data_IF_360212228471
#
_entry.id   IF_360212228471
#
_cell.length_a   1.000
_cell.length_b   1.000
_cell.length_c   1.000
_cell.angle_alpha   90.00
_cell.angle_beta   90.00
_cell.angle_gamma   90.00
#
_symmetry.space_group_name_H-M   'P 1'
#
loop_
_entity.id
_entity.type
_entity.pdbx_description
1 polymer ?
#
# COMPACT_ATOMS: atom_id res chain seq x y z
N UNK A 1 11.67 5.11 -8.28
CA UNK A 1 10.96 4.19 -7.06
C UNK A 1 11.66 5.09 -5.85
N UNK A 2 10.73 4.90 -4.49
CA UNK A 2 11.24 5.35 -3.36
C UNK A 2 10.26 6.97 -3.51
N UNK A 3 10.34 8.01 -2.68
CA UNK A 3 9.47 9.36 -2.41
C UNK A 3 10.12 10.05 -3.74
N UNK A 4 9.43 9.78 -4.97
CA UNK A 4 9.53 10.40 -6.02
C UNK A 4 8.60 11.72 -6.11
N UNK A 5 8.53 12.07 -7.15
CA UNK A 5 7.41 13.42 -7.78
C UNK A 5 5.78 12.81 -7.62
N UNK A 6 5.58 11.54 -8.03
CA UNK A 6 4.35 10.81 -8.43
C UNK A 6 3.48 10.52 -6.68
N UNK A 7 4.54 10.23 -5.97
CA UNK A 7 4.34 9.83 -4.33
C UNK A 7 4.42 11.03 -3.84
N UNK A 8 5.07 12.34 -3.80
CA UNK A 8 4.98 13.43 -3.27
C UNK A 8 3.81 14.39 -3.22
N UNK A 9 2.92 14.90 -5.29
CA UNK A 9 1.87 14.91 -5.06
C UNK A 9 0.89 13.91 -4.28
N UNK A 10 1.03 12.63 -4.92
CA UNK A 10 -0.24 12.29 -3.70
C UNK A 10 -0.27 12.17 -2.41
N UNK A 11 1.24 12.93 -1.73
CA UNK A 11 0.85 13.22 -0.67
C UNK A 11 -0.11 14.83 -0.22
N UNK A 12 0.46 15.63 -1.22
CA UNK A 12 0.06 16.50 -1.31
C UNK A 12 -1.49 16.70 -1.24
N UNK A 13 -2.22 15.55 -2.47
CA UNK A 13 -3.78 15.66 -2.84
C UNK A 13 -4.28 15.13 -1.47
N UNK A 14 -3.93 13.96 -0.60
CA UNK A 14 -4.08 13.95 0.26
C UNK A 14 -4.28 14.51 1.35
N UNK A 15 -3.26 15.90 1.35
CA UNK A 15 -3.46 16.66 2.66
C UNK A 15 -4.24 17.51 2.31
N UNK A 16 -4.57 17.95 0.85
CA UNK A 16 -5.36 18.63 0.59
C UNK A 16 -6.93 17.95 0.54
N UNK A 17 -7.36 16.80 1.21
CA UNK A 17 -8.50 16.04 1.59
C UNK A 17 -8.74 16.01 3.05
N UNK A 18 -7.47 17.14 4.21
CA UNK A 18 -7.40 17.19 5.26
C UNK A 18 -6.83 16.08 6.34
N UNK A 19 -6.01 15.26 5.95
CA UNK A 19 -5.52 13.75 6.25
C UNK A 19 -3.89 14.12 6.69
N UNK A 20 -3.54 14.15 7.66
CA UNK A 20 -1.67 14.21 7.98
C UNK A 20 -1.07 12.86 7.38
N UNK A 21 -0.14 13.12 6.64
CA UNK A 21 0.25 12.15 5.89
C UNK A 21 2.06 11.98 5.84
N UNK A 22 2.37 11.24 5.75
CA UNK A 22 3.64 10.73 6.21
C UNK A 22 3.86 9.57 4.70
N UNK A 23 5.12 9.52 4.19
CA UNK A 23 5.66 8.98 3.10
C UNK A 23 7.11 8.26 3.42
N UNK A 24 7.31 7.31 3.77
CA UNK A 24 8.64 6.43 4.11
C UNK A 24 9.44 6.53 3.15
N UNK A 25 10.85 6.45 2.95
CA UNK A 25 11.66 6.19 1.72
C UNK A 25 12.48 4.82 2.14
N UNK A 26 11.59 3.62 2.11
CA UNK A 26 12.25 2.27 2.14
C UNK A 26 13.34 1.79 1.91
N UNK A 27 14.11 2.78 0.74
CA UNK A 27 15.12 2.69 0.20
C UNK A 27 16.30 3.04 1.11
N UNK A 28 16.09 4.24 2.29
CA UNK A 28 17.13 4.68 2.84
C UNK A 28 18.29 3.96 3.28
N UNK A 29 18.17 3.01 3.82
CA UNK A 29 19.36 1.74 3.89
C UNK A 29 19.72 1.24 2.80
N UNK A 30 19.53 1.15 1.54
CA UNK A 30 20.59 1.02 0.30
C UNK A 30 21.54 1.82 0.00
N UNK A 31 23.15 1.46 0.02
CA UNK A 31 23.68 2.53 -0.59
C UNK A 31 24.41 2.11 -2.22
N UNK A 32 24.55 2.88 -2.75
CA UNK A 32 24.95 2.72 -4.03
C UNK A 32 26.44 1.55 -4.24
N UNK A 33 26.88 1.15 -2.82
CA UNK A 33 28.16 -0.01 -2.89
C UNK A 33 27.41 -1.15 -2.74
N UNK A 34 26.13 -1.42 -2.67
CA UNK A 34 25.23 -1.98 -2.68
C UNK A 34 24.73 -2.69 -3.64
N UNK A 35 24.52 -1.55 -5.14
CA UNK A 35 24.23 -1.85 -5.97
C UNK A 35 25.42 -1.77 -7.11
N UNK A 36 26.96 -1.88 -6.77
CA UNK A 36 28.29 -2.26 -7.46
C UNK A 36 27.74 -3.19 -8.08
N UNK A 37 26.94 -4.28 -8.07
CA UNK A 37 26.77 -5.66 -8.92
C UNK A 37 25.91 -5.34 -9.65
N UNK A 38 25.75 -4.25 -9.86
CA UNK A 38 24.42 -4.05 -11.33
C UNK A 38 22.94 -4.91 -10.46
N UNK A 39 22.59 -4.82 -9.37
CA UNK A 39 21.48 -5.54 -8.52
C UNK A 39 20.55 -4.31 -8.60
N UNK A 40 19.50 -5.03 -8.24
CA UNK A 40 18.39 -3.72 -8.67
C UNK A 40 18.00 -3.00 -6.78
N UNK A 41 17.40 -2.12 -6.16
CA UNK A 41 17.42 -1.56 -4.88
C UNK A 41 16.38 -2.32 -4.41
N UNK A 42 15.09 -2.77 -5.01
CA UNK A 42 14.24 -3.94 -4.58
C UNK A 42 14.91 -5.11 -4.10
N UNK A 43 15.81 -5.27 -4.83
CA UNK A 43 16.15 -6.93 -4.74
C UNK A 43 17.17 -6.96 -2.95
N UNK A 44 17.34 -5.61 -2.52
CA UNK A 44 18.00 -5.39 -1.00
C UNK A 44 17.11 -5.35 -0.05
N UNK A 45 15.97 -5.13 -0.59
CA UNK A 45 14.65 -4.80 0.73
C UNK A 45 13.99 -6.18 1.73
N UNK A 46 13.95 -6.33 2.67
CA UNK A 46 13.81 -7.51 3.69
C UNK A 46 12.34 -6.95 4.31
N UNK A 47 11.71 -7.86 4.38
CA UNK A 47 10.47 -7.66 5.04
C UNK A 47 10.39 -7.03 6.68
N UNK A 48 11.22 -7.92 7.33
CA UNK A 48 11.18 -7.10 8.51
C UNK A 48 11.68 -5.38 8.54
N UNK A 49 12.73 -5.41 8.12
CA UNK A 49 12.79 -3.93 7.82
C UNK A 49 11.84 -3.09 7.78
N UNK A 50 11.00 -3.16 6.47
CA UNK A 50 10.09 -2.56 5.93
C UNK A 50 8.72 -2.42 7.22
N UNK A 51 8.80 -3.51 8.22
CA UNK A 51 7.62 -3.10 8.98
C UNK A 51 8.46 -2.55 10.36
N UNK A 52 10.16 -2.19 10.40
CA UNK A 52 9.97 -1.36 11.37
C UNK A 52 10.35 0.02 11.32
N UNK A 53 10.03 -0.24 10.00
CA UNK A 53 10.15 1.57 9.27
C UNK A 53 8.58 2.17 8.92
N UNK A 54 7.57 0.79 8.92
CA UNK A 54 6.20 1.33 9.19
C UNK A 54 6.23 1.46 11.06
N UNK A 55 6.46 0.91 11.57
CA UNK A 55 6.22 1.58 13.05
C UNK A 55 6.94 2.79 13.25
N UNK A 56 8.14 2.89 13.04
CA UNK A 56 8.41 4.23 12.97
C UNK A 56 8.12 5.23 12.50
N UNK A 57 7.61 4.94 11.60
CA UNK A 57 6.73 5.85 10.71
C UNK A 57 5.18 6.37 11.64
N UNK A 58 4.84 5.44 11.95
CA UNK A 58 3.41 5.14 12.64
C UNK A 58 4.17 6.02 14.09
N UNK A 59 4.89 5.73 14.55
CA UNK A 59 5.53 6.30 16.30
C UNK A 59 5.35 8.10 15.83
N UNK A 60 6.17 8.37 14.48
CA UNK A 60 6.11 10.05 14.14
C UNK A 60 5.03 10.94 14.31
N UNK A 61 3.74 9.61 13.41
CA UNK A 61 2.64 9.89 13.34
C UNK A 61 1.91 10.68 14.75
N UNK A 62 2.19 9.02 15.56
CA UNK A 62 1.41 9.64 16.86
C UNK A 62 2.13 10.78 17.37
N UNK A 63 2.89 11.17 17.02
CA UNK A 63 3.52 12.48 18.44
C UNK A 63 3.09 13.40 17.69
N UNK A 64 2.63 13.43 16.36
CA UNK A 64 2.32 14.70 15.73
C UNK A 64 0.58 15.27 16.73
N UNK A 65 0.67 16.35 17.22
CA UNK A 65 -0.29 16.40 18.09
C UNK A 65 -1.70 16.24 17.40
N UNK A 66 -1.76 16.87 15.82
CA UNK A 66 -3.12 16.73 14.70
C UNK A 66 -3.44 15.15 14.83
N UNK A 67 -2.78 13.93 14.86
CA UNK A 67 -2.68 12.95 14.79
C UNK A 67 -3.35 11.91 15.97
N UNK A 68 -2.89 12.58 17.17
CA UNK A 68 -2.91 12.02 18.47
C UNK A 68 -4.48 11.53 18.40
N UNK A 69 -4.54 9.90 19.14
CA UNK A 69 -6.30 9.67 19.14
C UNK A 69 -6.54 9.29 18.00
N UNK A 70 -6.07 9.74 16.76
CA UNK A 70 -7.25 9.50 15.51
C UNK A 70 -6.71 8.61 14.87
N UNK A 71 -7.87 7.98 13.83
CA UNK A 71 -7.70 6.45 13.35
C UNK A 71 -6.57 7.05 12.10
N UNK A 72 -5.75 5.88 11.72
CA UNK A 72 -4.49 5.79 10.53
C UNK A 72 -4.85 4.85 9.20
N UNK A 73 -4.99 5.22 8.23
CA UNK A 73 -4.55 4.46 7.00
C UNK A 73 -3.44 4.60 6.71
N UNK A 74 -3.53 3.23 5.90
CA UNK A 74 -2.17 3.01 5.42
C UNK A 74 -2.80 2.60 3.45
N UNK A 75 -1.86 3.36 2.57
CA UNK A 75 -1.91 3.21 0.91
C UNK A 75 -0.54 3.32 0.57
N UNK A 76 -0.41 2.65 -0.83
CA UNK A 76 0.92 2.33 -1.45
C UNK A 76 0.69 2.10 -2.78
N UNK A 77 1.53 2.00 -3.61
CA UNK A 77 1.39 1.62 -4.95
C UNK A 77 2.88 0.93 -5.49
N UNK A 78 2.49 0.71 -6.42
CA UNK A 78 3.37 -1.07 -7.12
C UNK A 78 4.67 -1.77 -5.50
N UNK A 79 5.42 -1.48 -5.38
CA UNK A 79 6.05 -1.80 -3.99
C UNK A 79 5.14 -1.15 -2.60
N UNK A 80 5.28 -0.58 -2.66
CA UNK A 80 4.25 0.83 -1.37
C UNK A 80 2.56 -0.16 -1.58
N UNK A 81 2.38 -0.57 -2.78
CA UNK A 81 0.95 -1.36 -2.41
C UNK A 81 1.24 -2.67 -1.90
N UNK A 82 2.83 -3.56 -2.57
CA UNK A 82 2.78 -4.88 -1.31
C UNK A 82 2.88 -4.52 -0.21
N UNK A 83 3.95 -3.72 0.52
CA UNK A 83 4.26 -2.94 1.49
C UNK A 83 2.57 -2.48 2.42
N UNK A 84 2.02 -1.85 1.70
CA UNK A 84 0.27 -1.78 2.47
C UNK A 84 0.10 -2.86 2.91
N UNK A 85 -0.12 -4.34 1.93
CA UNK A 85 -0.54 -5.35 2.42
C UNK A 85 0.34 -5.75 3.71
N UNK A 86 1.31 -5.96 3.78
CA UNK A 86 2.71 -6.29 4.80
C UNK A 86 2.09 -5.34 6.17
N UNK A 87 1.87 -4.35 5.78
CA UNK A 87 1.68 -3.39 7.16
C UNK A 87 0.40 -3.60 7.63
N UNK A 88 -0.91 -4.37 7.29
CA UNK A 88 -1.62 -4.51 7.44
C UNK A 88 -1.95 -6.13 8.51
N UNK A 89 -1.14 -6.56 7.64
CA UNK A 89 -0.77 -8.51 8.26
C UNK A 89 0.14 -8.40 9.20
N UNK A 90 0.85 -7.40 9.50
CA UNK A 90 1.88 -7.60 10.47
C UNK A 90 1.91 -6.74 11.77
N UNK A 91 0.95 -5.39 11.51
CA UNK A 91 0.24 -4.91 12.69
C UNK A 91 -0.83 -4.56 13.00
N UNK A 92 -1.05 -3.79 13.92
CA UNK A 92 -2.22 -3.75 14.37
C UNK A 92 -2.72 -2.05 14.79
N UNK A 93 -1.86 -1.19 13.72
CA UNK A 93 -2.19 0.21 13.75
C UNK A 93 -2.94 1.00 13.18
N UNK A 94 -3.89 -0.01 12.05
CA UNK A 94 -4.23 0.68 11.13
C UNK A 94 -5.63 0.62 11.14
N UNK A 95 -6.67 1.63 10.30
CA UNK A 95 -8.39 1.07 10.49
C UNK A 95 -8.54 1.34 9.11
N UNK A 96 -7.69 1.30 7.79
CA UNK A 96 -8.42 1.16 6.37
C UNK A 96 -6.64 0.66 5.71
N UNK A 97 -6.94 0.03 4.75
CA UNK A 97 -5.23 -0.46 4.30
C UNK A 97 -5.99 0.28 2.71
N UNK A 98 -4.85 0.36 1.75
CA UNK A 98 -6.07 0.55 0.24
C UNK A 98 -4.43 0.52 -0.50
N UNK A 99 -4.17 -1.23 -1.01
CA UNK A 99 -2.78 -1.38 -1.96
C UNK A 99 -3.47 -0.74 -3.12
N UNK A 100 -2.52 -0.83 -3.83
CA UNK A 100 -2.24 0.17 -5.31
C UNK A 100 -1.81 -1.16 -6.22
N UNK A 101 -2.18 -2.01 -6.85
CA UNK A 101 -1.14 -3.51 -8.02
C UNK A 101 -0.11 -3.91 -7.04
N UNK A 102 -0.03 -3.89 -5.56
CA UNK A 102 1.02 -4.81 -4.84
C UNK A 102 0.95 -5.97 -5.77
N UNK A 103 2.41 -6.40 -5.87
CA UNK A 103 2.43 -7.90 -6.42
C UNK A 103 3.64 -8.41 -5.96
N UNK A 104 3.76 -9.58 -6.17
CA UNK A 104 4.68 -10.54 -5.17
C UNK A 104 4.06 -10.63 -3.72
N UNK A 105 2.92 -10.86 -3.43
CA UNK A 105 2.68 -11.13 -2.03
C UNK A 105 2.59 -12.63 -1.48
N UNK A 106 3.04 -13.56 -2.47
CA UNK A 106 3.86 -14.98 -2.53
C UNK A 106 5.09 -14.89 -2.36
N UNK A 107 6.23 -13.63 -2.28
CA UNK A 107 7.37 -13.54 -2.17
C UNK A 107 7.85 -12.80 -1.05
N UNK A 108 8.28 -14.13 -0.21
CA UNK A 108 9.15 -13.01 0.80
C UNK A 108 10.24 -12.36 0.45
N UNK A 109 10.74 -10.96 1.16
CA UNK A 109 12.09 -10.37 0.80
C UNK A 109 12.77 -10.17 1.95
N UNK A 110 14.14 -10.81 1.53
CA UNK A 110 15.47 -10.77 2.19
C UNK A 110 14.83 -12.24 3.15
N UNK A 111 15.17 -12.18 4.40
CA UNK A 111 15.13 -13.80 5.47
C UNK A 111 13.83 -13.47 6.30
N UNK A 112 13.30 -13.02 5.93
CA UNK A 112 11.26 -12.96 6.16
C UNK A 112 10.93 -14.57 6.05
N UNK A 113 10.43 -15.67 6.64
CA UNK A 113 10.04 -17.08 6.79
C UNK A 113 8.60 -17.00 6.03
N UNK A 114 8.09 -16.29 6.36
CA UNK A 114 6.68 -16.06 5.67
C UNK A 114 6.44 -15.17 4.79
N UNK A 115 5.48 -15.14 3.29
CA UNK A 115 5.40 -14.03 2.59
C UNK A 115 4.36 -13.47 2.87
N UNK A 116 3.91 -12.16 2.51
CA UNK A 116 2.91 -11.27 3.00
C UNK A 116 1.57 -12.25 2.91
N UNK A 117 1.25 -13.00 1.62
CA UNK A 117 0.01 -13.60 1.83
C UNK A 117 -0.28 -14.57 2.92
N UNK A 118 0.39 -15.01 3.09
CA UNK A 118 0.74 -16.09 4.42
C UNK A 118 0.43 -15.94 5.76
N UNK A 119 0.41 -14.18 5.73
CA UNK A 119 0.17 -13.47 6.77
C UNK A 119 -1.49 -13.05 7.11
N UNK A 120 -2.02 -13.45 5.90
CA UNK A 120 -3.57 -12.37 5.66
C UNK A 120 -4.50 -12.99 7.22
N UNK A 121 -4.26 -14.10 7.59
CA UNK A 121 -4.80 -14.03 8.39
C UNK A 121 -4.75 -13.49 9.84
N UNK A 122 -3.72 -12.35 9.74
CA UNK A 122 -3.70 -11.21 10.96
C UNK A 122 -3.89 -10.01 10.39
N UNK A 123 -4.80 -10.22 9.45
CA UNK A 123 -5.27 -8.66 8.87
C UNK A 123 -6.43 -8.49 9.93
N UNK A 124 -6.32 -7.21 10.52
CA UNK A 124 -7.66 -7.01 11.34
C UNK A 124 -8.37 -5.41 10.85
N UNK A 125 -8.29 -5.25 9.90
CA UNK A 125 -9.21 -3.89 9.25
C UNK A 125 -9.23 -4.57 7.60
N UNK A 126 -10.46 -3.18 7.36
CA UNK A 126 -10.54 -3.31 6.03
C UNK A 126 -9.75 -3.12 5.00
N UNK A 127 -10.03 -3.52 3.88
CA UNK A 127 -8.83 -3.59 2.77
C UNK A 127 -9.49 -3.73 1.85
N UNK A 128 -8.87 -2.26 0.66
CA UNK A 128 -9.74 -2.02 -0.58
C UNK A 128 -8.43 -2.09 -1.50
N UNK A 129 -8.33 -3.31 -2.36
CA UNK A 129 -7.22 -3.19 -3.49
C UNK A 129 -8.00 -3.29 -4.55
N UNK A 130 -6.69 -2.14 -5.31
CA UNK A 130 -7.07 -1.38 -6.69
C UNK A 130 -5.91 -2.09 -7.80
N UNK A 131 -6.27 -2.98 -9.03
CA UNK A 131 -5.44 -3.51 -9.82
C UNK A 131 -5.90 -3.48 -11.18
N UNK A 132 -5.05 -3.56 -12.26
CA UNK A 132 -5.22 -3.41 -13.96
C UNK A 132 -5.72 -5.32 -14.02
N UNK A 133 -6.21 -4.65 -14.91
CA UNK A 133 -7.07 -6.17 -15.89
C UNK A 133 -5.81 -6.77 -16.82
N UNK A 134 -4.88 -5.84 -17.08
CA UNK A 134 -3.81 -6.96 -17.99
C UNK A 134 -2.82 -6.38 -16.91
N UNK A 135 -2.89 -6.31 -15.64
CA UNK A 135 -1.46 -6.36 -15.08
C UNK A 135 -1.05 -7.87 -15.08
N UNK A 136 0.08 -8.37 -14.44
CA UNK A 136 1.16 -9.37 -14.93
C UNK A 136 1.96 -10.13 -12.93
N UNK A 137 1.72 -8.99 -12.29
CA UNK A 137 1.79 -8.93 -11.37
C UNK A 137 1.80 -7.62 -9.79
N UNK A 138 0.68 -7.64 -9.51
CA UNK A 138 -0.44 -8.97 -9.47
C UNK A 138 -0.96 -9.69 -10.47
N UNK A 139 -1.57 -10.62 -10.90
CA UNK A 139 -2.12 -11.27 -12.21
C UNK A 139 -3.30 -11.44 -11.76
N UNK A 140 -4.55 -11.53 -12.44
CA UNK A 140 -5.73 -12.09 -12.23
C UNK A 140 -5.93 -13.32 -11.40
N UNK A 141 -5.25 -13.94 -11.73
CA UNK A 141 -5.24 -15.66 -10.96
C UNK A 141 -4.65 -14.92 -9.47
N UNK A 142 -3.30 -14.32 -9.19
CA UNK A 142 -3.22 -13.86 -8.18
C UNK A 142 -4.21 -13.81 -6.86
N UNK A 143 -4.77 -12.64 -7.48
CA UNK A 143 -6.14 -11.53 -7.37
C UNK A 143 -7.40 -12.39 -6.84
N UNK A 144 -7.57 -13.22 -7.53
CA UNK A 144 -8.71 -14.30 -7.61
C UNK A 144 -8.49 -15.35 -6.28
N UNK A 145 -7.14 -15.63 -6.02
CA UNK A 145 -6.38 -16.21 -4.88
C UNK A 145 -6.09 -15.75 -3.97
N UNK A 146 -6.09 -14.83 -3.74
CA UNK A 146 -6.10 -13.47 -2.56
C UNK A 146 -7.97 -13.09 -2.50
N UNK A 147 -8.81 -12.95 -2.94
CA UNK A 147 -9.89 -12.68 -2.79
C UNK A 147 -10.77 -13.85 -2.31
N UNK A 148 -10.53 -15.21 -2.63
CA UNK A 148 -10.95 -16.27 -2.25
C UNK A 148 -10.36 -16.22 -0.57
N UNK A 149 -9.06 -16.10 -0.46
CA UNK A 149 -8.60 -16.37 0.86
C UNK A 149 -8.81 -15.55 2.14
N UNK A 150 -8.90 -14.02 1.34
CA UNK A 150 -9.32 -13.00 2.60
C UNK A 150 -11.19 -13.28 2.89
N UNK A 151 -11.60 -13.86 1.90
CA UNK A 151 -13.10 -14.79 2.32
C UNK A 151 -13.23 -15.61 3.29
N UNK A 152 -12.68 -16.53 2.89
CA UNK A 152 -12.06 -17.60 3.73
C UNK A 152 -12.06 -17.45 5.40
N UNK A 153 -10.76 -16.19 5.32
CA UNK A 153 -10.50 -15.75 6.69
C UNK A 153 -11.65 -14.45 7.08
N UNK A 154 -12.51 -14.15 6.91
CA UNK A 154 -13.80 -13.27 7.10
C UNK A 154 -13.15 -11.89 7.23
N UNK A 155 -12.06 -11.66 6.22
CA UNK A 155 -11.19 -10.24 6.35
C UNK A 155 -12.23 -9.40 5.57
N UNK A 156 -12.62 -8.10 5.92
CA UNK A 156 -13.61 -7.43 5.50
C UNK A 156 -12.92 -6.61 3.99
N UNK A 157 -12.81 -6.56 2.95
CA UNK A 157 -12.71 -6.61 1.88
C UNK A 157 -13.24 -6.20 0.42
N UNK A 158 -12.90 -5.29 -0.34
CA UNK A 158 -13.12 -5.10 -1.67
C UNK A 158 -12.05 -4.85 -2.77
N UNK A 159 -12.53 -5.39 -3.49
CA UNK A 159 -11.50 -5.45 -5.41
C UNK A 159 -12.17 -4.80 -6.29
N UNK A 160 -11.05 -3.88 -6.87
CA UNK A 160 -11.62 -3.23 -8.11
C UNK A 160 -10.49 -3.49 -9.04
N UNK A 161 -10.67 -4.16 -10.54
CA UNK A 161 -10.08 -4.60 -11.42
C UNK A 161 -10.75 -3.21 -12.51
N UNK A 162 -9.55 -3.07 -13.04
CA UNK A 162 -9.83 -1.60 -13.83
C UNK A 162 -9.47 -2.77 -15.29
N UNK A 163 -10.38 -2.68 -16.12
CA UNK A 163 -10.16 -3.01 -17.34
C UNK A 163 -9.34 -1.65 -18.53
N UNK A 164 -8.13 -2.41 -19.20
CA UNK A 164 -7.27 -1.87 -20.35
C UNK A 164 -5.80 -1.78 -19.16
N UNK A 165 -5.93 -1.34 -18.10
CA UNK A 165 -5.26 -0.98 -16.93
C UNK A 165 -4.44 -1.94 -16.96
N UNK A 166 -2.70 -1.47 -16.64
CA UNK A 166 -1.71 -2.38 -16.60
C UNK A 166 -1.15 -1.81 -14.71
N UNK A 167 0.22 -2.45 -14.78
CA UNK A 167 0.73 -1.88 -13.82
C UNK A 167 1.15 -0.77 -13.44
N UNK A 168 1.07 0.21 -12.48
CA UNK A 168 1.25 1.36 -12.18
C UNK A 168 0.12 2.52 -13.20
N UNK A 169 -0.52 1.86 -13.38
CA UNK A 169 -2.02 2.73 -13.39
C UNK A 169 -2.32 4.16 -13.63
N UNK A 170 -1.59 4.24 -12.37
CA UNK A 170 -2.38 5.56 -11.18
C UNK A 170 -0.80 6.35 -11.29
N UNK A 171 0.33 6.49 -11.98
CA UNK A 171 1.82 7.21 -11.85
C UNK A 171 1.73 7.66 -13.04
N UNK A 172 0.86 8.95 -13.34
CA UNK A 172 1.21 9.81 -14.55
C UNK A 172 2.42 10.38 -15.55
N UNK A 173 3.16 10.19 -14.26
CA UNK A 173 4.62 9.63 -15.15
C UNK A 173 5.28 8.71 -15.50
N UNK A 174 4.63 7.69 -15.35
CA UNK A 174 4.98 6.34 -16.55
C UNK A 174 4.30 6.01 -17.19
N UNK A 175 4.59 5.42 -19.03
CA UNK A 175 4.54 4.78 -20.06
C UNK A 175 2.72 4.33 -20.00
N UNK A 176 2.75 3.51 -18.55
CA UNK A 176 1.57 2.80 -18.66
C UNK A 176 0.43 3.76 -17.72
N UNK A 177 0.49 4.99 -17.53
CA UNK A 177 -0.64 5.48 -16.99
C UNK A 177 -2.39 5.09 -17.54
N UNK A 178 -2.71 4.92 -16.99
CA UNK A 178 -4.20 4.62 -17.19
C UNK A 178 -5.27 5.86 -16.72
N UNK A 179 -5.40 7.12 -17.71
CA UNK A 179 -6.78 8.31 -17.22
C UNK A 179 -7.42 8.09 -16.65
N UNK A 180 -8.82 6.81 -17.18
CA UNK A 180 -10.02 6.20 -16.28
C UNK A 180 -9.79 5.61 -15.71
N UNK A 181 -8.66 4.34 -15.71
CA UNK A 181 -8.80 3.59 -14.56
C UNK A 181 -8.07 4.93 -12.77
N UNK A 182 -7.37 5.65 -13.13
CA UNK A 182 -6.64 6.79 -12.08
C UNK A 182 -8.35 7.18 -11.64
N UNK A 183 -8.98 8.38 -12.31
CA UNK A 183 -10.07 8.57 -12.02
C UNK A 183 -10.98 7.88 -11.64
N UNK A 184 -11.12 6.93 -12.04
CA UNK A 184 -12.09 5.80 -10.95
C UNK A 184 -11.70 5.30 -10.06
N UNK A 185 -10.32 5.06 -9.68
CA UNK A 185 -9.72 4.68 -8.47
C UNK A 185 -9.32 5.51 -7.10
N UNK A 186 -8.95 6.69 -7.76
CA UNK A 186 -9.30 7.63 -6.71
C UNK A 186 -10.50 7.75 -5.72
N UNK A 187 -11.58 8.57 -6.40
CA UNK A 187 -12.38 8.76 -5.46
C UNK A 187 -12.99 7.63 -4.38
N UNK A 188 -12.96 6.01 -4.86
CA UNK A 188 -13.06 5.26 -4.11
C UNK A 188 -11.90 5.14 -3.17
N UNK A 189 -10.78 5.53 -3.28
CA UNK A 189 -10.15 5.45 -2.19
C UNK A 189 -10.07 6.32 -1.25
N UNK A 190 -10.64 7.93 -1.39
CA UNK A 190 -11.50 8.95 -0.48
C UNK A 190 -12.21 8.40 -0.08
N UNK A 191 -13.43 8.03 -0.65
CA UNK A 191 -14.52 7.32 -0.13
C UNK A 191 -14.73 6.46 1.02
N UNK A 192 -13.40 5.62 0.68
CA UNK A 192 -13.07 4.04 2.00
C UNK A 192 -12.40 4.62 3.07
N UNK A 193 -11.32 5.73 2.89
CA UNK A 193 -10.86 6.82 3.91
C UNK A 193 -11.43 7.44 4.77
N UNK A 194 -12.46 8.21 3.86
CA UNK A 194 -13.82 9.15 4.99
C UNK A 194 -14.51 7.96 5.54
N UNK A 195 -14.80 7.00 5.17
CA UNK A 195 -15.59 5.86 6.30
C UNK A 195 -14.64 5.68 7.07
N UNK A 196 -13.68 5.31 7.17
CA UNK A 196 -12.90 4.48 8.30
C UNK A 196 -12.00 5.34 9.09
N UNK A 197 -11.53 6.44 8.54
CA UNK A 197 -10.79 7.37 9.01
C UNK A 197 -11.03 8.60 9.56
N UNK A 198 -12.84 9.02 9.41
CA UNK A 198 -12.94 10.49 9.30
C UNK A 198 -14.12 9.79 10.49
N UNK A 199 -13.82 9.83 11.97
CA UNK A 199 -14.50 9.66 13.08
C UNK A 199 -15.65 10.94 12.70
N UNK A 200 -17.04 10.81 12.53
CA UNK A 200 -18.07 11.14 12.05
C UNK A 200 -18.54 11.75 13.43
N UNK A 201 -18.51 13.59 12.86
CA UNK A 201 -18.84 14.58 13.94
C UNK A 201 -19.91 14.50 13.94
N UNK A 202 -20.61 13.36 14.39
CA UNK A 202 -22.08 13.58 15.00
C UNK A 202 -22.61 14.75 15.18
N UNK A 203 -22.97 15.45 14.51
CA UNK A 203 -24.43 16.99 14.87
C UNK A 203 -25.62 16.34 15.40
#
# INVERSE_FOLDING_TARGET
GGVDQFIQETTDRLSGEGYVVAAPNFFHRITDAMLADGSRRIQHLQDRLLVQDIEATVGFLRGHPSVQGQPIGVTGFCLGGRTTFLAAASTRHFQAAVPYYGGNLKVPFGDAEKPPFQLADEINCPVLFHFGAVDTNPSQGDMAELDAELTRLGVDHQFHTYQGADHAFMDYTAARYNTTAAELSWPRTLEFFAAHLKTGTKH
#
